data_IF_196998784841
#
_entry.id   IF_196998784841
#
_cell.length_a   1.000
_cell.length_b   1.000
_cell.length_c   1.000
_cell.angle_alpha   90.00
_cell.angle_beta   90.00
_cell.angle_gamma   90.00
#
_symmetry.space_group_name_H-M   'P 1'
#
loop_
_entity.id
_entity.type
_entity.pdbx_description
1 polymer ?
#
# COMPACT_ATOMS: atom_id res chain seq x y z
N UNK A 1 13.21 -3.58 16.00
CA UNK A 1 13.42 -1.71 15.12
C UNK A 1 13.15 -1.56 13.71
N UNK A 2 12.38 -0.79 14.08
CA UNK A 2 11.70 -0.85 12.39
C UNK A 2 12.51 0.16 11.40
N UNK A 3 12.87 -0.63 10.67
CA UNK A 3 13.95 0.20 9.99
C UNK A 3 13.03 0.94 8.75
N UNK A 4 13.35 2.13 8.19
CA UNK A 4 12.41 3.28 7.51
C UNK A 4 12.56 2.52 6.64
N UNK A 5 11.38 2.78 5.73
CA UNK A 5 10.73 1.35 4.71
C UNK A 5 11.52 2.11 3.30
N UNK A 6 11.49 0.83 2.83
CA UNK A 6 12.80 0.81 1.37
C UNK A 6 11.12 1.66 0.44
N UNK A 7 11.56 2.83 -0.29
CA UNK A 7 10.84 3.74 -1.11
C UNK A 7 11.38 3.54 -2.93
N UNK A 8 10.58 2.84 -3.59
CA UNK A 8 10.67 2.59 -4.63
C UNK A 8 9.43 3.81 -5.70
N UNK A 9 9.89 3.67 -6.45
CA UNK A 9 9.52 4.61 -7.75
C UNK A 9 9.77 3.73 -9.32
N UNK A 10 8.41 3.18 -9.82
CA UNK A 10 8.38 2.22 -10.52
C UNK A 10 7.83 3.55 -12.38
N UNK A 11 8.47 3.65 -13.05
CA UNK A 11 8.16 4.30 -14.06
C UNK A 11 7.89 3.55 -15.32
N UNK A 12 6.52 3.15 -15.50
CA UNK A 12 6.17 3.12 -17.42
C UNK A 12 6.15 3.79 -18.22
N UNK A 13 6.74 3.90 -18.79
CA UNK A 13 6.95 4.84 -20.31
C UNK A 13 5.26 4.08 -21.29
N UNK A 14 4.69 2.73 -20.94
CA UNK A 14 3.64 2.41 -22.21
C UNK A 14 2.56 2.90 -21.58
N UNK A 15 2.07 3.26 -22.53
CA UNK A 15 0.72 4.53 -22.45
C UNK A 15 -0.54 3.19 -22.16
N UNK A 16 -0.51 2.36 -22.61
CA UNK A 16 -1.55 1.28 -23.12
C UNK A 16 -2.02 0.59 -21.58
N UNK A 17 -1.71 0.33 -20.78
CA UNK A 17 -2.24 -0.41 -19.42
C UNK A 17 -1.26 -0.21 -18.29
N UNK A 18 -1.37 0.75 -16.85
CA UNK A 18 -1.01 0.10 -15.60
C UNK A 18 -1.34 -1.37 -15.32
N UNK A 19 -2.93 -1.49 -15.39
CA UNK A 19 -3.07 -2.57 -14.21
C UNK A 19 -3.09 -3.87 -14.86
N UNK A 20 -3.60 -4.34 -16.31
CA UNK A 20 -2.96 -5.32 -17.00
C UNK A 20 -1.45 -6.01 -16.71
N UNK A 21 -0.93 -4.85 -17.73
CA UNK A 21 0.62 -5.27 -18.06
C UNK A 21 1.44 -5.35 -17.14
N UNK A 22 1.62 -4.72 -16.29
CA UNK A 22 2.77 -4.37 -15.05
C UNK A 22 2.63 -5.19 -13.81
N UNK A 23 1.14 -5.05 -13.55
CA UNK A 23 0.90 -5.85 -12.03
C UNK A 23 0.77 -7.16 -12.31
N UNK A 24 0.48 -7.59 -14.01
CA UNK A 24 0.23 -9.42 -14.32
C UNK A 24 1.99 -9.47 -13.97
N UNK A 25 3.09 -8.92 -14.51
CA UNK A 25 4.84 -9.47 -14.96
C UNK A 25 5.31 -8.69 -13.08
N UNK A 26 4.15 -8.34 -12.30
CA UNK A 26 5.17 -8.35 -11.51
C UNK A 26 4.22 -9.06 -10.01
N UNK A 27 2.88 -9.96 -10.82
CA UNK A 27 2.93 -10.57 -9.73
C UNK A 27 3.34 -11.50 -8.41
N UNK A 28 4.44 -12.45 -9.35
CA UNK A 28 5.22 -13.35 -8.03
C UNK A 28 6.15 -12.06 -6.78
N UNK A 29 6.00 -10.84 -7.39
CA UNK A 29 6.83 -10.01 -6.33
C UNK A 29 5.33 -9.86 -5.22
N UNK A 30 6.11 -10.03 -3.55
CA UNK A 30 4.88 -9.32 -2.60
C UNK A 30 5.27 -8.53 -2.27
N UNK A 31 4.89 -7.11 -2.59
CA UNK A 31 5.05 -5.61 -1.90
C UNK A 31 3.91 -5.87 -1.42
N UNK A 32 4.04 -5.42 0.09
CA UNK A 32 3.13 -5.45 1.09
C UNK A 32 2.79 -4.13 1.42
N UNK A 33 1.78 -3.90 3.01
CA UNK A 33 1.44 -2.75 3.00
C UNK A 33 2.52 -1.66 3.58
N UNK A 34 3.60 -2.47 4.39
CA UNK A 34 4.05 -1.52 4.73
C UNK A 34 5.53 -1.22 4.10
N UNK A 35 5.81 -1.66 2.64
CA UNK A 35 6.41 -1.17 1.68
C UNK A 35 5.93 0.60 0.99
N UNK A 36 6.91 0.99 0.78
CA UNK A 36 6.43 2.54 -0.15
C UNK A 36 6.45 2.43 -1.74
N UNK A 37 5.86 1.34 -2.54
CA UNK A 37 6.37 1.77 -3.73
C UNK A 37 5.12 2.60 -4.84
N UNK A 38 5.90 3.14 -5.25
CA UNK A 38 4.91 4.76 -6.22
C UNK A 38 4.92 4.11 -7.57
N UNK A 39 4.01 4.03 -8.58
CA UNK A 39 4.21 3.98 -10.13
C UNK A 39 3.89 5.21 -10.08
N UNK A 40 4.80 5.61 -11.75
CA UNK A 40 4.24 6.96 -12.13
C UNK A 40 3.76 6.35 -13.53
N UNK A 41 2.71 6.04 -14.30
CA UNK A 41 2.18 5.92 -15.26
C UNK A 41 1.63 7.27 -15.94
N UNK A 42 2.32 7.03 -17.27
CA UNK A 42 1.38 8.52 -18.48
C UNK A 42 0.37 7.81 -18.80
N UNK A 43 -1.08 8.61 -18.66
CA UNK A 43 -2.03 8.23 -19.12
C UNK A 43 -1.90 8.97 -20.34
N UNK A 44 -1.49 10.59 -20.68
CA UNK A 44 -1.46 11.11 -22.71
C UNK A 44 -0.30 11.75 -22.36
N UNK A 45 0.01 12.31 -23.28
CA UNK A 45 1.30 13.39 -23.58
C UNK A 45 1.56 14.20 -22.45
N UNK A 46 2.26 14.32 -21.41
CA UNK A 46 2.34 15.21 -20.41
C UNK A 46 1.70 15.21 -19.30
N UNK A 47 0.40 14.02 -19.30
CA UNK A 47 0.06 13.67 -18.27
C UNK A 47 0.21 12.51 -17.31
N UNK A 48 0.08 12.53 -16.33
CA UNK A 48 1.10 11.11 -15.49
C UNK A 48 0.23 11.08 -14.25
N UNK A 49 -0.13 10.07 -13.90
CA UNK A 49 -0.71 9.32 -12.27
C UNK A 49 -0.17 8.84 -11.52
N UNK A 50 0.01 9.01 -10.27
CA UNK A 50 0.85 8.42 -9.38
C UNK A 50 0.03 7.78 -8.55
N UNK A 51 0.65 6.19 -8.45
CA UNK A 51 -0.18 5.07 -8.06
C UNK A 51 0.80 4.75 -6.56
N UNK A 52 0.34 4.59 -5.32
CA UNK A 52 0.75 3.40 -4.80
C UNK A 52 0.25 2.34 -5.18
N UNK A 53 1.32 0.99 -4.65
CA UNK A 53 0.64 -0.16 -4.75
C UNK A 53 0.86 -1.24 -3.52
N UNK A 54 0.27 -2.19 -3.61
CA UNK A 54 0.64 -3.41 -2.18
C UNK A 54 -0.77 -4.07 -2.78
N UNK A 55 -0.04 -5.43 -1.87
CA UNK A 55 -0.58 -6.88 -1.63
C UNK A 55 -0.75 -6.53 0.05
N UNK A 56 -2.04 -7.00 0.26
CA UNK A 56 -2.53 -7.07 1.78
C UNK A 56 -1.84 -8.40 2.78
N UNK A 57 -1.74 -9.49 1.53
CA UNK A 57 -1.09 -10.55 2.01
C UNK A 57 -0.84 -11.26 0.56
N UNK A 58 -0.01 -12.19 0.43
CA UNK A 58 0.41 -13.30 -0.98
C UNK A 58 -0.38 -13.41 -1.49
N UNK A 59 -1.42 -13.97 -1.18
CA UNK A 59 -2.74 -14.57 -2.00
C UNK A 59 -3.28 -13.38 -2.02
N UNK A 60 -3.30 -12.33 -1.47
CA UNK A 60 -4.52 -10.96 -2.08
C UNK A 60 -3.88 -10.41 -2.91
N UNK A 61 -5.20 -9.72 -3.95
CA UNK A 61 -5.53 -8.93 -5.25
C UNK A 61 -4.74 -7.70 -5.07
N UNK A 62 -3.76 -7.41 -5.82
CA UNK A 62 -2.97 -6.06 -5.83
C UNK A 62 -4.41 -4.86 -5.74
N UNK A 63 -3.62 -3.83 -4.55
CA UNK A 63 -4.92 -2.43 -4.94
C UNK A 63 -3.37 -1.80 -5.23
N UNK A 64 -4.55 -0.70 -5.74
CA UNK A 64 -3.62 0.66 -6.39
C UNK A 64 -4.16 1.78 -5.25
N UNK A 65 -3.75 2.96 -4.73
CA UNK A 65 -4.20 4.18 -4.25
C UNK A 65 -3.74 5.24 -4.83
N UNK A 66 -4.63 6.15 -5.36
CA UNK A 66 -4.06 7.65 -6.59
C UNK A 66 -2.87 8.51 -5.29
N UNK A 67 -1.60 8.03 -5.39
CA UNK A 67 -1.52 9.29 -4.90
C UNK A 67 -1.65 10.87 -5.39
N UNK A 68 -2.19 10.64 -6.81
CA UNK A 68 -1.98 12.13 -7.19
C UNK A 68 -1.73 12.36 -8.70
N UNK A 69 -2.06 13.39 -9.37
CA UNK A 69 -1.37 14.01 -10.98
C UNK A 69 -0.35 14.62 -11.03
N UNK A 70 0.23 14.60 -11.79
CA UNK A 70 1.23 15.26 -12.23
C UNK A 70 1.15 16.07 -14.22
N UNK A 71 1.14 17.09 -14.24
CA UNK A 71 1.32 18.07 -15.33
C UNK A 71 2.07 18.78 -15.46
N UNK A 72 2.56 19.08 -16.89
CA UNK A 72 3.65 20.60 -16.60
C UNK A 72 2.94 21.98 -16.74
N UNK A 73 1.56 21.79 -16.43
CA UNK A 73 0.50 23.54 -15.83
C UNK A 73 0.31 23.28 -14.71
N UNK A 74 0.32 22.37 -13.65
CA UNK A 74 -0.87 22.34 -12.74
C UNK A 74 0.28 21.53 -11.67
N UNK A 75 1.56 21.00 -11.81
CA UNK A 75 2.82 20.42 -11.65
C UNK A 75 1.95 19.12 -10.38
N UNK A 76 2.55 18.49 -9.37
CA UNK A 76 2.07 17.83 -8.49
C UNK A 76 0.77 18.17 -7.71
N UNK A 77 -0.29 17.51 -8.16
CA UNK A 77 -1.95 17.46 -7.33
C UNK A 77 -1.68 16.12 -6.56
N UNK A 78 -1.80 16.45 -5.39
CA UNK A 78 -1.57 14.88 -4.33
C UNK A 78 -3.55 15.24 -4.51
N UNK A 79 -3.81 13.25 -4.10
CA UNK A 79 -5.55 13.23 -4.01
C UNK A 79 -5.85 13.67 -2.77
N UNK A 80 -7.04 14.59 -2.60
CA UNK A 80 -7.26 14.99 -1.60
C UNK A 80 -8.14 13.68 -0.58
N UNK A 81 -8.12 12.44 -0.95
CA UNK A 81 -8.28 11.44 0.12
C UNK A 81 -6.97 10.64 0.52
N UNK A 82 -6.03 11.11 0.29
CA UNK A 82 -4.92 10.78 0.64
C UNK A 82 -4.36 10.88 1.97
N UNK A 83 -4.18 9.56 2.91
CA UNK A 83 -3.33 9.64 3.71
C UNK A 83 -1.97 9.93 4.21
N UNK A 84 -1.67 11.17 4.88
CA UNK A 84 0.06 11.24 4.53
C UNK A 84 0.65 10.41 5.42
N UNK A 85 -0.30 9.95 6.92
CA UNK A 85 0.93 9.12 7.90
C UNK A 85 0.93 7.53 7.18
N UNK A 86 2.07 7.44 6.57
CA UNK A 86 2.24 5.75 6.54
C UNK A 86 1.38 4.98 7.24
N UNK A 87 1.83 5.47 8.72
CA UNK A 87 0.75 4.31 10.25
C UNK A 87 -0.48 4.07 9.98
N UNK A 88 -1.12 5.71 9.33
CA UNK A 88 -2.80 4.61 9.17
C UNK A 88 -3.60 4.44 7.99
N UNK A 89 -1.88 4.62 6.52
CA UNK A 89 -2.69 3.53 5.56
C UNK A 89 -2.21 2.01 5.98
N UNK A 90 -1.58 1.80 6.57
CA UNK A 90 -1.17 0.05 7.30
C UNK A 90 -2.45 -0.12 8.36
N UNK A 91 -3.44 0.65 8.52
CA UNK A 91 -4.50 0.48 9.13
C UNK A 91 -5.53 -0.33 8.82
N UNK A 92 -5.50 0.27 7.60
CA UNK A 92 -6.71 0.26 6.60
C UNK A 92 -6.22 -1.20 5.44
N UNK A 93 -6.54 -2.58 6.56
CA UNK A 93 -6.56 -3.62 5.61
C UNK A 93 -7.36 -3.98 5.30
N UNK A 94 -8.47 -3.47 4.74
CA UNK A 94 -9.32 -3.76 4.08
C UNK A 94 -10.71 -5.29 4.80
N UNK A 95 -10.78 -5.60 5.91
CA UNK A 95 -11.45 -6.75 6.44
C UNK A 95 -10.09 -8.09 6.25
N UNK A 96 -9.11 -7.58 6.16
CA UNK A 96 -8.55 -9.07 5.90
C UNK A 96 -7.96 -9.13 7.64
N UNK A 97 -8.52 -10.80 7.55
CA UNK A 97 -8.41 -11.57 9.08
C UNK A 97 -7.06 -11.91 8.97
N UNK A 98 -6.49 -10.94 10.71
CA UNK A 98 -5.17 -10.97 10.99
C UNK A 98 -5.25 -12.48 11.88
N UNK A 99 -4.36 -12.90 10.99
CA UNK A 99 -4.03 -14.61 12.29
C UNK A 99 -3.10 -14.13 13.42
N UNK A 100 -3.66 -14.46 14.54
CA UNK A 100 -2.36 -13.60 15.80
C UNK A 100 -2.51 -15.43 16.31
N UNK A 101 -1.12 -15.47 16.96
CA UNK A 101 -0.38 -16.46 17.92
C UNK A 101 0.14 -15.85 18.75
N UNK A 102 -1.08 -16.18 20.11
CA UNK A 102 0.21 -14.79 21.37
C UNK A 102 0.25 -16.34 22.59
N UNK A 103 1.55 -16.27 23.03
CA UNK A 103 1.62 -17.09 24.11
C UNK A 103 1.35 -16.42 25.92
N UNK A 104 0.42 -17.37 26.43
CA UNK A 104 0.38 -16.88 27.92
C UNK A 104 1.26 -17.84 29.02
N UNK A 105 2.03 -16.77 29.20
CA UNK A 105 3.34 -17.18 30.35
C UNK A 105 2.40 -17.34 32.00
N UNK A 106 1.63 -16.16 31.64
CA UNK A 106 1.02 -16.50 33.47
C UNK A 106 -0.15 -17.09 33.10
N UNK A 107 -0.77 -18.18 34.16
CA UNK A 107 -2.04 -18.89 34.02
C UNK A 107 -3.14 -17.34 34.49
N UNK A 108 -2.63 -16.63 35.23
CA UNK A 108 -3.83 -15.78 35.72
C UNK A 108 -4.17 -15.07 34.75
N UNK A 109 -3.51 -14.36 33.91
CA UNK A 109 -3.70 -14.00 32.75
C UNK A 109 -5.00 -14.13 31.76
N UNK A 110 -5.52 -14.95 31.88
CA UNK A 110 -7.04 -15.48 31.37
C UNK A 110 -8.08 -14.84 32.27
N UNK A 111 -7.99 -14.82 33.00
CA UNK A 111 -8.83 -14.16 34.44
C UNK A 111 -8.94 -12.77 34.20
N UNK A 112 -7.81 -11.79 33.50
CA UNK A 112 -8.12 -10.29 33.22
C UNK A 112 -8.33 -10.44 32.16
N UNK A 113 -8.38 -11.02 30.81
CA UNK A 113 -9.25 -10.90 29.42
C UNK A 113 -10.09 -9.77 29.54
N UNK A 114 -11.13 -9.20 30.16
CA UNK A 114 -12.18 -8.84 30.11
C UNK A 114 -12.56 -7.56 31.45
N UNK A 115 -11.66 -7.20 31.78
CA UNK A 115 -11.51 -6.61 32.90
C UNK A 115 -11.41 -4.80 32.15
N UNK A 116 -12.24 -4.30 33.00
CA UNK A 116 -12.75 -2.74 32.20
C UNK A 116 -10.95 -1.99 33.13
N UNK A 117 -10.61 -1.09 32.29
CA UNK A 117 -9.72 -0.60 32.37
C UNK A 117 -10.26 1.01 32.68
#
# INVERSE_FOLDING_TARGET
MFRSPYRWILINNDINDIETTLMQNMSDINIFVDSEVLIIHQESSGFYKLYYIYKISSESKWLTELYGIWNITNVLKKSPNQIEVTALRRLNLDNYELKICYVLTDNDSINHLADEV
#
